data_IF_717731231334
#
_entry.id   IF_717731231334
#
_cell.length_a   1.000
_cell.length_b   1.000
_cell.length_c   1.000
_cell.angle_alpha   90.00
_cell.angle_beta   90.00
_cell.angle_gamma   90.00
#
_symmetry.space_group_name_H-M   'P 1'
#
loop_
_entity.id
_entity.type
_entity.pdbx_description
1 polymer ?
#
# COMPACT_ATOMS: atom_id res chain seq x y z
N UNK A 1 -16.79 -42.32 32.32
CA UNK A 1 -16.52 -41.52 31.48
C UNK A 1 -16.37 -40.04 31.91
N UNK A 2 -14.55 -39.91 32.53
CA UNK A 2 -14.42 -38.72 32.35
C UNK A 2 -14.42 -37.95 30.83
N UNK A 3 -15.28 -37.07 31.43
CA UNK A 3 -14.56 -35.88 29.77
C UNK A 3 -13.46 -35.67 29.63
N UNK A 4 -12.81 -35.87 28.70
CA UNK A 4 -11.60 -35.75 28.17
C UNK A 4 -11.49 -33.94 27.96
N UNK A 5 -10.67 -33.47 28.92
CA UNK A 5 -10.59 -32.28 28.67
C UNK A 5 -9.79 -31.93 27.87
N UNK A 6 -10.70 -30.87 27.00
CA UNK A 6 -10.04 -31.06 25.17
C UNK A 6 -9.23 -29.29 25.41
N UNK A 7 -7.62 -30.67 25.16
CA UNK A 7 -6.66 -29.51 25.17
C UNK A 7 -6.74 -28.20 24.75
N UNK A 8 -6.66 -26.71 24.92
CA UNK A 8 -6.63 -26.07 24.22
C UNK A 8 -6.03 -26.52 23.04
N UNK A 9 -6.44 -26.29 21.60
CA UNK A 9 -5.64 -26.21 20.63
C UNK A 9 -4.65 -25.28 19.90
N UNK A 10 -3.31 -25.53 19.66
CA UNK A 10 -1.94 -24.54 19.57
C UNK A 10 -2.44 -23.77 18.67
N UNK A 11 -2.41 -22.63 19.01
CA UNK A 11 -2.67 -21.61 17.57
C UNK A 11 -2.37 -22.01 16.41
N UNK A 12 -0.84 -22.07 16.02
CA UNK A 12 -0.37 -22.17 14.85
C UNK A 12 -0.96 -23.58 14.65
N UNK A 13 -0.99 -24.62 14.84
CA UNK A 13 -1.99 -25.87 14.59
C UNK A 13 -3.06 -26.01 13.94
N UNK A 14 -4.33 -25.08 14.75
CA UNK A 14 -5.27 -24.48 14.12
C UNK A 14 -4.89 -23.69 12.89
N UNK A 15 -4.34 -22.93 12.82
CA UNK A 15 -3.96 -21.77 11.31
C UNK A 15 -3.13 -22.28 10.46
N UNK A 16 -2.35 -23.52 10.43
CA UNK A 16 -1.88 -24.70 9.68
C UNK A 16 -2.84 -25.63 9.18
N UNK A 17 -3.75 -25.99 10.17
CA UNK A 17 -4.84 -26.66 9.47
C UNK A 17 -5.63 -25.88 8.65
N UNK A 18 -6.19 -24.38 8.92
CA UNK A 18 -7.24 -23.58 8.14
C UNK A 18 -6.23 -23.50 6.48
N UNK A 19 -4.59 -23.41 6.38
CA UNK A 19 -4.14 -22.94 5.31
C UNK A 19 -3.99 -24.24 4.49
N UNK A 20 -3.85 -25.88 5.04
CA UNK A 20 -4.04 -26.82 4.41
C UNK A 20 -5.48 -26.82 4.01
N UNK A 21 -6.54 -26.26 4.28
CA UNK A 21 -7.62 -27.04 3.65
C UNK A 21 -8.16 -26.12 2.91
N UNK A 22 -7.77 -24.53 2.95
CA UNK A 22 -8.12 -23.22 2.15
C UNK A 22 -7.01 -22.70 1.31
N UNK A 23 -6.12 -23.83 1.10
CA UNK A 23 -4.92 -23.14 -0.07
C UNK A 23 -5.27 -22.97 -0.93
N UNK A 24 -6.64 -23.44 -2.18
CA UNK A 24 -6.87 -23.00 -3.28
C UNK A 24 -7.48 -21.68 -3.32
N UNK A 25 -8.77 -21.45 -1.96
CA UNK A 25 -9.23 -20.10 -1.79
C UNK A 25 -8.05 -18.92 -0.95
N UNK A 26 -7.31 -19.07 -0.29
CA UNK A 26 -6.02 -18.62 -0.04
C UNK A 26 -5.00 -18.07 -1.33
N UNK A 27 -5.10 -19.05 -2.27
CA UNK A 27 -4.39 -18.69 -3.90
C UNK A 27 -5.43 -17.57 -4.74
N UNK A 28 -6.67 -18.15 -4.92
CA UNK A 28 -7.47 -16.96 -5.35
C UNK A 28 -7.66 -15.51 -5.02
N UNK A 29 -7.79 -15.94 -3.64
CA UNK A 29 -7.59 -14.61 -2.69
C UNK A 29 -5.93 -13.51 -3.21
N UNK A 30 -5.12 -14.10 -3.25
CA UNK A 30 -3.84 -13.59 -3.18
C UNK A 30 -3.14 -12.34 -3.81
N UNK A 31 -2.90 -11.73 -4.11
CA UNK A 31 -3.12 -10.89 -5.12
C UNK A 31 -1.54 -10.89 -5.79
N UNK A 32 -1.49 -10.55 -7.07
CA UNK A 32 -0.46 -11.30 -8.24
C UNK A 32 0.42 -10.28 -7.33
N UNK A 33 0.70 -8.99 -7.08
CA UNK A 33 1.56 -8.15 -6.70
C UNK A 33 2.40 -8.55 -5.74
N UNK A 34 3.66 -8.75 -5.58
CA UNK A 34 4.33 -9.14 -4.87
C UNK A 34 4.37 -8.29 -3.36
N UNK A 35 5.46 -9.05 -2.49
CA UNK A 35 5.55 -7.57 -1.11
C UNK A 35 6.60 -7.04 -1.75
N UNK A 36 6.57 -5.74 -0.93
CA UNK A 36 7.89 -4.64 -0.81
C UNK A 36 8.73 -5.38 -0.09
N UNK A 37 8.52 -6.04 1.11
CA UNK A 37 9.74 -6.61 1.26
C UNK A 37 10.85 -7.75 0.40
N UNK A 38 10.38 -7.88 -0.70
CA UNK A 38 11.17 -8.36 -1.56
C UNK A 38 12.16 -7.41 -2.44
N UNK A 39 12.14 -6.00 -2.79
CA UNK A 39 12.40 -4.98 -2.80
C UNK A 39 14.00 -4.76 -1.47
N UNK A 40 13.20 -4.97 -0.44
CA UNK A 40 14.32 -4.76 0.97
C UNK A 40 15.03 -6.12 0.91
N UNK A 41 14.92 -7.23 0.31
CA UNK A 41 15.86 -8.23 0.62
C UNK A 41 17.05 -7.73 -0.81
N UNK A 42 16.55 -7.62 -1.83
CA UNK A 42 17.49 -7.29 -2.91
C UNK A 42 18.20 -6.32 -3.09
N UNK A 43 17.86 -5.02 -2.19
CA UNK A 43 19.25 -3.97 -1.67
C UNK A 43 20.45 -4.67 -0.72
N UNK A 44 20.23 -6.07 -0.08
CA UNK A 44 20.91 -6.90 0.75
C UNK A 44 22.18 -7.76 0.05
N UNK A 45 21.15 -8.22 -0.86
CA UNK A 45 22.01 -10.08 -0.89
C UNK A 45 22.70 -9.44 -2.82
N UNK A 46 23.28 -10.06 -3.29
CA UNK A 46 24.39 -10.17 -4.78
C UNK A 46 23.78 -11.04 -5.11
N UNK A 47 23.44 -10.71 -6.58
CA UNK A 47 22.82 -11.45 -7.65
C UNK A 47 23.58 -12.80 -7.64
N UNK A 48 22.15 -13.83 -7.92
CA UNK A 48 22.68 -15.33 -7.36
C UNK A 48 22.63 -15.64 -6.35
N UNK A 49 22.01 -14.81 -5.62
CA UNK A 49 22.58 -15.47 -4.24
C UNK A 49 21.03 -16.74 -3.48
N UNK A 50 21.43 -17.36 -2.88
CA UNK A 50 20.78 -19.07 -2.44
C UNK A 50 20.20 -18.33 -1.70
N UNK A 51 18.33 -18.49 -1.42
CA UNK A 51 17.76 -18.01 -0.77
C UNK A 51 16.67 -18.82 -0.04
N UNK A 52 16.63 -19.35 1.27
CA UNK A 52 15.21 -19.94 1.64
C UNK A 52 14.55 -19.14 1.91
N UNK A 53 13.56 -19.10 0.82
CA UNK A 53 11.90 -19.23 1.40
C UNK A 53 10.82 -19.79 2.61
N UNK A 54 10.54 -18.96 3.43
CA UNK A 54 9.64 -19.37 4.73
C UNK A 54 8.38 -19.37 4.56
N UNK A 55 7.48 -19.83 3.85
CA UNK A 55 5.97 -19.92 3.68
C UNK A 55 5.25 -19.37 2.16
N UNK A 56 5.77 -19.92 1.25
CA UNK A 56 6.04 -19.50 -0.22
C UNK A 56 4.43 -19.54 -0.65
N UNK A 57 4.04 -20.15 0.02
CA UNK A 57 1.88 -19.95 -0.68
C UNK A 57 1.83 -20.26 -2.21
N UNK A 58 1.40 -19.59 -2.77
CA UNK A 58 0.98 -20.00 -4.07
C UNK A 58 2.53 -19.23 -5.05
N UNK A 59 3.64 -19.28 -4.11
CA UNK A 59 4.84 -19.33 -4.62
C UNK A 59 5.16 -17.41 -5.18
N UNK A 60 4.61 -16.67 -4.98
CA UNK A 60 4.66 -15.33 -5.96
C UNK A 60 5.45 -14.87 -5.28
N UNK A 61 6.33 -14.48 -4.28
CA UNK A 61 7.37 -13.60 -3.76
C UNK A 61 8.65 -14.99 -4.32
N UNK A 62 8.73 -16.05 -4.23
CA UNK A 62 9.62 -16.58 -4.70
C UNK A 62 9.94 -16.13 -6.15
N UNK A 63 8.96 -16.65 -7.27
CA UNK A 63 8.51 -15.75 -8.57
C UNK A 63 9.41 -14.60 -8.68
N UNK A 64 9.29 -13.92 -7.60
CA UNK A 64 9.68 -12.53 -7.77
C UNK A 64 11.45 -12.29 -8.22
N UNK A 65 11.78 -13.42 -6.96
CA UNK A 65 12.98 -13.10 -6.43
C UNK A 65 13.84 -14.19 -7.73
N UNK A 66 13.42 -15.11 -8.06
CA UNK A 66 13.31 -16.15 -9.36
C UNK A 66 14.37 -14.83 -10.33
N UNK A 67 13.09 -14.27 -10.90
CA UNK A 67 13.22 -13.23 -11.53
C UNK A 67 14.31 -12.15 -11.51
N UNK A 68 14.22 -11.56 -10.38
CA UNK A 68 16.06 -10.99 -9.67
C UNK A 68 16.73 -11.79 -9.85
N UNK A 69 17.09 -12.88 -10.59
CA UNK A 69 18.08 -14.09 -10.36
C UNK A 69 18.92 -14.28 -9.34
N UNK A 70 18.11 -14.52 -8.65
CA UNK A 70 18.44 -15.34 -7.23
C UNK A 70 18.04 -16.65 -7.31
N UNK A 71 18.31 -17.54 -6.09
CA UNK A 71 18.18 -19.09 -6.14
C UNK A 71 17.34 -19.30 -5.28
N UNK A 72 16.30 -19.60 -5.56
CA UNK A 72 14.85 -19.61 -4.41
C UNK A 72 14.56 -21.15 -4.11
N UNK A 73 14.89 -21.59 -2.69
CA UNK A 73 14.47 -22.64 -2.03
C UNK A 73 13.09 -22.85 -1.58
N UNK A 74 12.39 -23.45 -2.17
CA UNK A 74 10.62 -23.02 -1.33
C UNK A 74 10.46 -23.51 -0.38
N UNK A 75 9.70 -23.14 0.35
CA UNK A 75 9.26 -23.96 1.46
C UNK A 75 7.58 -23.49 1.48
N UNK A 76 6.97 -24.49 2.55
CA UNK A 76 5.98 -24.08 3.27
C UNK A 76 5.34 -24.86 4.28
N UNK A 77 4.55 -24.57 5.59
CA UNK A 77 4.30 -25.64 6.19
C UNK A 77 3.03 -26.23 5.71
N UNK A 78 1.85 -25.74 4.69
CA UNK A 78 0.97 -26.51 4.09
C UNK A 78 1.25 -27.08 3.16
N UNK A 79 0.70 -28.93 3.18
CA UNK A 79 1.07 -30.11 2.12
C UNK A 79 0.76 -29.21 0.39
N UNK A 80 -0.58 -28.19 0.47
CA UNK A 80 -1.30 -28.33 -0.76
C UNK A 80 -0.53 -27.10 -1.63
N UNK A 81 0.51 -26.24 -0.41
CA UNK A 81 1.03 -25.38 -1.50
C UNK A 81 2.33 -26.21 -1.99
N UNK A 82 2.93 -27.17 -1.23
CA UNK A 82 3.98 -27.44 -1.78
C UNK A 82 4.02 -28.77 -3.07
N UNK A 83 2.74 -29.20 -3.04
CA UNK A 83 2.27 -30.06 -4.41
C UNK A 83 2.17 -29.38 -5.31
N UNK A 84 1.10 -27.80 -5.08
CA UNK A 84 0.70 -26.93 -6.44
C UNK A 84 2.09 -26.87 -6.96
N UNK A 85 3.69 -26.02 -6.41
CA UNK A 85 4.51 -25.57 -6.93
C UNK A 85 5.35 -26.83 -7.32
N UNK A 86 5.51 -28.35 -6.86
CA UNK A 86 5.81 -29.13 -7.81
C UNK A 86 5.47 -29.42 -8.42
N UNK A 87 4.05 -29.32 -8.96
CA UNK A 87 3.21 -29.92 -10.39
C UNK A 87 3.66 -28.71 -11.00
N UNK A 88 4.22 -27.67 -10.68
CA UNK A 88 4.33 -26.44 -11.64
C UNK A 88 5.99 -26.13 -11.88
N UNK A 89 6.55 -27.35 -11.66
CA UNK A 89 8.03 -27.67 -11.53
C UNK A 89 9.15 -26.91 -11.31
N UNK A 90 8.66 -26.57 -9.65
CA UNK A 90 9.59 -26.00 -8.68
C UNK A 90 10.02 -26.94 -7.75
N UNK A 91 11.13 -26.59 -7.34
CA UNK A 91 11.79 -27.11 -6.13
C UNK A 91 11.32 -26.92 -4.76
N UNK A 92 10.36 -27.27 -4.33
CA UNK A 92 9.55 -27.11 -3.30
C UNK A 92 9.14 -28.49 -1.91
N UNK A 93 9.29 -28.03 -0.85
CA UNK A 93 9.16 -28.83 0.58
C UNK A 93 8.58 -28.21 1.28
N UNK A 94 8.14 -28.70 2.13
CA UNK A 94 7.57 -29.00 3.77
C UNK A 94 8.22 -28.82 4.46
N UNK A 95 8.05 -27.73 5.03
CA UNK A 95 8.94 -27.08 6.40
C UNK A 95 7.76 -26.52 7.27
N UNK A 96 8.61 -27.47 8.73
CA UNK A 96 7.30 -26.47 9.89
C UNK A 96 8.29 -25.33 10.18
N UNK A 97 8.49 -24.26 10.43
CA UNK A 97 8.99 -22.93 10.77
C UNK A 97 9.04 -23.10 12.47
N UNK A 98 8.55 -23.82 13.09
CA UNK A 98 9.25 -24.68 14.45
C UNK A 98 10.03 -25.39 14.54
N UNK A 99 10.28 -26.37 13.21
CA UNK A 99 11.63 -27.20 12.93
C UNK A 99 12.88 -26.67 13.47
N UNK A 100 13.56 -27.55 14.18
CA UNK A 100 15.05 -27.60 15.19
C UNK A 100 16.24 -26.84 13.78
N UNK A 101 15.70 -27.49 12.41
CA UNK A 101 16.85 -27.35 11.12
C UNK A 101 16.08 -27.16 10.33
N UNK A 102 16.45 -25.86 9.41
CA UNK A 102 16.10 -25.14 8.17
C UNK A 102 16.98 -26.10 6.81
N UNK A 103 18.27 -26.26 6.62
CA UNK A 103 19.71 -26.43 6.30
C UNK A 103 19.78 -25.20 6.18
N UNK A 104 20.77 -25.58 5.07
CA UNK A 104 21.40 -24.22 4.46
C UNK A 104 23.33 -24.63 4.50
N UNK A 105 24.15 -23.34 4.63
CA UNK A 105 23.47 -22.02 4.61
C UNK A 105 23.04 -21.45 3.96
N UNK A 106 22.65 -21.06 3.46
CA UNK A 106 21.58 -19.86 2.91
C UNK A 106 22.36 -17.99 2.49
N UNK A 107 22.29 -17.82 1.75
CA UNK A 107 22.69 -16.37 1.51
C UNK A 107 21.73 -15.43 2.01
N UNK A 108 20.45 -15.80 2.13
CA UNK A 108 19.40 -15.56 3.13
C UNK A 108 18.31 -16.09 3.42
N UNK A 109 17.50 -15.84 4.36
CA UNK A 109 16.45 -16.16 4.50
C UNK A 109 15.05 -14.97 4.38
N UNK A 110 13.87 -15.75 3.76
CA UNK A 110 12.81 -15.00 3.67
C UNK A 110 11.65 -15.51 4.00
N UNK A 111 10.55 -14.77 4.85
CA UNK A 111 9.80 -14.78 5.58
C UNK A 111 8.58 -14.06 5.30
N UNK A 112 8.14 -14.01 4.47
CA UNK A 112 6.72 -12.23 4.03
C UNK A 112 5.42 -12.97 4.48
N UNK A 113 4.81 -12.25 5.84
CA UNK A 113 3.73 -12.65 6.65
C UNK A 113 3.56 -14.01 7.10
N UNK A 114 4.57 -14.32 7.33
CA UNK A 114 4.36 -16.05 8.01
C UNK A 114 4.70 -16.17 9.34
N UNK A 115 6.14 -15.57 10.08
CA UNK A 115 6.47 -15.80 11.48
C UNK A 115 5.17 -15.04 12.23
N UNK A 116 4.57 -14.02 11.83
CA UNK A 116 3.34 -13.69 12.76
C UNK A 116 2.11 -14.55 13.27
N UNK A 117 2.34 -15.73 12.48
CA UNK A 117 1.59 -16.96 12.79
C UNK A 117 2.44 -17.74 14.10
N UNK A 118 3.29 -17.75 14.37
CA UNK A 118 4.40 -17.99 15.31
C UNK A 118 3.80 -17.67 17.08
N UNK A 119 3.60 -18.55 17.70
CA UNK A 119 3.35 -17.70 18.88
C UNK A 119 4.10 -17.13 19.92
N UNK A 120 4.32 -16.07 20.43
CA UNK A 120 4.98 -14.96 21.42
C UNK A 120 6.53 -15.87 21.46
N UNK A 121 6.12 -17.21 22.32
CA UNK A 121 7.07 -18.03 23.21
C UNK A 121 7.94 -18.53 22.17
N UNK A 122 7.72 -18.60 21.48
CA UNK A 122 7.93 -19.70 20.14
C UNK A 122 9.20 -18.36 19.15
N UNK A 123 8.96 -17.79 18.87
CA UNK A 123 9.77 -16.62 17.76
C UNK A 123 11.15 -17.01 18.42
N UNK A 124 11.44 -16.17 19.59
CA UNK A 124 13.06 -16.58 19.64
C UNK A 124 13.75 -17.68 19.00
N UNK A 125 13.33 -18.55 19.70
CA UNK A 125 13.83 -19.77 19.00
C UNK A 125 13.56 -20.12 17.54
N UNK A 126 12.23 -19.77 16.76
CA UNK A 126 12.24 -19.46 15.03
C UNK A 126 13.30 -19.14 14.26
N UNK A 127 13.73 -17.46 15.59
CA UNK A 127 14.70 -16.34 14.26
C UNK A 127 15.98 -16.88 14.98
N UNK A 128 16.27 -17.69 15.98
CA UNK A 128 17.60 -18.68 16.29
C UNK A 128 18.01 -19.44 15.16
N UNK A 129 16.81 -20.28 14.80
CA UNK A 129 16.66 -21.25 13.83
C UNK A 129 17.08 -20.81 12.41
N UNK A 130 16.53 -19.52 11.88
CA UNK A 130 16.89 -18.65 10.87
C UNK A 130 17.98 -18.21 10.97
N UNK A 131 18.68 -17.32 11.35
CA UNK A 131 19.85 -16.80 12.14
C UNK A 131 20.80 -18.18 11.92
N UNK A 132 21.08 -19.03 12.25
CA UNK A 132 21.72 -20.45 12.10
C UNK A 132 21.56 -20.90 10.45
N UNK A 133 20.83 -20.87 10.12
CA UNK A 133 20.67 -21.11 8.71
C UNK A 133 21.34 -20.15 7.36
N UNK A 134 21.48 -19.42 8.20
CA UNK A 134 21.56 -18.09 7.36
C UNK A 134 23.50 -17.75 7.33
N UNK A 135 23.77 -17.55 6.44
CA UNK A 135 25.25 -17.47 6.37
C UNK A 135 26.21 -16.15 7.16
N UNK A 136 27.29 -16.17 7.79
CA UNK A 136 27.80 -15.35 8.23
C UNK A 136 27.66 -13.58 7.19
N UNK A 137 27.23 -12.50 7.80
CA UNK A 137 27.10 -11.28 6.65
C UNK A 137 25.75 -11.52 5.83
N UNK A 138 25.00 -12.48 5.78
CA UNK A 138 23.94 -13.03 5.16
C UNK A 138 22.91 -11.96 6.05
N UNK A 139 21.43 -12.51 4.86
CA UNK A 139 20.36 -11.70 5.52
C UNK A 139 19.14 -12.43 6.00
N UNK A 140 18.34 -11.51 7.38
CA UNK A 140 17.11 -12.29 7.51
C UNK A 140 15.92 -11.59 6.92
N UNK A 141 15.16 -11.50 6.37
CA UNK A 141 14.26 -10.72 5.68
C UNK A 141 12.60 -11.24 6.58
N UNK A 142 11.84 -10.90 6.87
CA UNK A 142 10.31 -10.82 7.81
C UNK A 142 9.64 -9.71 7.87
N UNK A 143 8.24 -10.31 7.40
CA UNK A 143 7.47 -9.45 8.07
C UNK A 143 6.20 -9.44 8.57
N UNK A 144 5.78 -8.53 9.46
CA UNK A 144 4.76 -8.74 10.94
C UNK A 144 3.75 -7.65 10.71
N UNK A 145 2.74 -7.81 11.52
CA UNK A 145 1.64 -7.17 11.62
C UNK A 145 2.12 -6.09 12.77
N UNK A 146 1.76 -5.19 12.68
CA UNK A 146 2.09 -4.19 14.00
C UNK A 146 0.83 -4.23 15.13
N UNK A 147 1.46 -4.23 16.20
CA UNK A 147 0.24 -3.83 16.83
C UNK A 147 0.86 -4.60 18.27
N UNK A 148 -0.26 -4.87 19.39
CA UNK A 148 0.20 -5.50 20.67
C UNK A 148 -1.45 -6.62 20.60
N UNK A 149 -0.53 -7.75 21.63
CA UNK A 149 -1.42 -8.86 21.66
C UNK A 149 -1.56 -9.94 20.56
N UNK A 150 -2.70 -10.58 20.20
CA UNK A 150 -2.78 -11.48 19.53
C UNK A 150 -4.45 -11.54 19.10
N UNK A 151 -4.77 -12.07 17.98
CA UNK A 151 -6.03 -12.82 17.59
C UNK A 151 -6.15 -13.66 16.40
N UNK A 152 -7.57 -13.53 15.95
CA UNK A 152 -7.68 -14.78 15.30
C UNK A 152 -8.59 -13.94 14.12
N UNK A 153 -8.65 -14.35 12.22
CA UNK A 153 -9.55 -13.70 12.05
C UNK A 153 -9.48 -15.02 10.59
N UNK A 154 -11.24 -14.74 9.81
CA UNK A 154 -11.00 -15.64 9.13
C UNK A 154 -10.48 -15.55 7.06
N UNK A 155 -10.45 -13.86 7.21
CA UNK A 155 -9.92 -13.45 5.68
C UNK A 155 -9.44 -14.36 4.98
N UNK A 156 -9.77 -14.30 4.05
CA UNK A 156 -9.11 -14.67 2.90
C UNK A 156 -9.32 -16.10 2.90
N UNK A 157 -9.19 -17.12 4.28
CA UNK A 157 -9.56 -18.50 3.80
C UNK A 157 -10.94 -18.96 4.51
N UNK A 158 -11.57 -18.16 4.72
CA UNK A 158 -13.00 -18.35 5.65
C UNK A 158 -12.74 -19.72 6.70
N UNK A 159 -12.14 -19.33 7.05
CA UNK A 159 -11.51 -20.49 8.36
C UNK A 159 -10.31 -19.92 9.06
N UNK A 160 -10.16 -20.31 10.74
CA UNK A 160 -9.87 -19.82 11.81
C UNK A 160 -8.05 -19.50 11.60
N UNK A 161 -7.15 -18.34 10.86
CA UNK A 161 -5.68 -18.54 11.34
C UNK A 161 -5.84 -17.20 12.57
N UNK A 162 -4.72 -17.65 13.10
CA UNK A 162 -4.04 -16.62 14.87
C UNK A 162 -3.06 -15.75 14.26
N UNK A 163 -2.90 -14.69 14.61
CA UNK A 163 -2.03 -13.71 14.23
C UNK A 163 -1.36 -12.81 15.83
N UNK A 164 0.19 -12.80 16.01
CA UNK A 164 0.69 -12.60 17.16
C UNK A 164 0.91 -11.26 16.38
N UNK A 165 0.50 -10.41 16.85
CA UNK A 165 0.65 -8.55 16.79
C UNK A 165 1.65 -8.07 17.62
N UNK A 166 3.04 -7.30 17.31
CA UNK A 166 4.07 -7.20 17.80
C UNK A 166 4.40 -5.81 17.47
N UNK A 167 5.12 -5.36 17.99
CA UNK A 167 5.73 -3.48 18.35
C UNK A 167 7.08 -4.06 17.66
N UNK A 168 7.66 -2.16 17.48
CA UNK A 168 9.34 -2.59 16.81
C UNK A 168 9.56 -2.79 17.71
N UNK A 169 9.69 -2.25 19.00
CA UNK A 169 10.32 -2.78 20.77
C UNK A 169 10.45 -4.28 20.82
N UNK A 170 9.08 -4.68 20.43
CA UNK A 170 9.55 -6.63 21.20
C UNK A 170 9.79 -7.38 19.87
N UNK A 171 9.74 -7.14 18.46
CA UNK A 171 10.89 -7.07 17.37
C UNK A 171 11.97 -7.46 17.88
N UNK A 172 12.51 -6.13 18.23
CA UNK A 172 13.97 -5.93 18.42
C UNK A 172 14.79 -6.73 19.26
N UNK A 173 13.79 -6.48 20.50
CA UNK A 173 14.41 -7.74 21.67
C UNK A 173 14.06 -9.10 21.31
N UNK A 174 13.42 -9.36 20.17
CA UNK A 174 13.02 -10.50 20.07
C UNK A 174 14.33 -11.61 18.94
N UNK A 175 14.78 -10.17 18.34
CA UNK A 175 15.81 -10.52 17.34
C UNK A 175 17.29 -10.28 18.12
N UNK A 176 17.48 -9.62 19.43
CA UNK A 176 18.38 -9.57 19.96
C UNK A 176 18.65 -10.88 20.63
N UNK A 177 17.74 -11.34 21.67
CA UNK A 177 17.82 -12.85 22.02
C UNK A 177 18.22 -13.52 21.11
N UNK A 178 17.62 -13.30 20.26
CA UNK A 178 18.01 -14.69 18.74
C UNK A 178 19.21 -14.89 18.41
N UNK A 179 20.33 -13.92 18.53
CA UNK A 179 21.69 -13.83 17.79
C UNK A 179 22.59 -14.20 19.00
N UNK A 180 22.29 -14.59 20.39
CA UNK A 180 23.56 -14.86 21.24
C UNK A 180 23.88 -16.14 20.43
N UNK A 181 23.20 -17.16 19.87
CA UNK A 181 24.18 -17.97 19.58
C UNK A 181 24.69 -18.36 17.92
N UNK A 182 24.56 -16.86 17.07
CA UNK A 182 24.53 -16.83 15.50
C UNK A 182 25.72 -15.43 15.25
N UNK A 183 26.89 -15.45 14.30
CA UNK A 183 27.59 -14.51 13.77
C UNK A 183 26.55 -13.88 12.95
N UNK A 184 25.33 -14.23 12.06
CA UNK A 184 24.70 -13.73 10.94
C UNK A 184 23.88 -12.33 11.66
N UNK A 185 23.71 -11.22 10.87
CA UNK A 185 23.81 -10.04 10.72
C UNK A 185 21.92 -10.24 10.63
N UNK A 186 21.07 -10.36 11.92
CA UNK A 186 19.45 -10.15 12.19
C UNK A 186 19.20 -8.45 11.34
N UNK A 187 18.44 -8.25 10.26
CA UNK A 187 17.96 -6.63 10.25
C UNK A 187 16.10 -7.16 9.66
N UNK A 188 15.51 -6.78 10.70
CA UNK A 188 14.30 -6.52 10.74
C UNK A 188 13.75 -5.66 9.75
N UNK A 189 13.32 -5.93 8.33
CA UNK A 189 13.03 -5.17 7.15
C UNK A 189 11.18 -4.37 7.85
N UNK A 190 11.13 -3.38 7.45
CA UNK A 190 9.74 -2.77 7.75
C UNK A 190 8.83 -3.06 6.65
N UNK A 191 8.16 -4.21 6.85
CA UNK A 191 6.72 -4.32 5.94
C UNK A 191 5.49 -4.20 6.88
N UNK A 192 4.77 -3.03 7.09
CA UNK A 192 3.71 -2.81 8.19
C UNK A 192 2.64 -3.52 7.14
N UNK A 193 1.84 -5.04 7.35
CA UNK A 193 1.28 -5.63 6.58
C UNK A 193 -0.28 -4.74 7.44
N UNK A 194 -0.37 -4.17 8.24
CA UNK A 194 -1.47 -2.43 8.53
C UNK A 194 -1.10 -2.12 7.71
N UNK A 195 -1.79 -1.99 6.45
CA UNK A 195 -2.42 -1.24 5.20
C UNK A 195 -4.03 -1.48 5.59
N UNK A 196 -4.28 -1.42 6.42
CA UNK A 196 -6.16 -1.29 7.04
C UNK A 196 -6.14 -1.72 8.38
N UNK A 197 -7.06 -0.89 8.98
CA UNK A 197 -7.30 -0.51 9.96
C UNK A 197 -6.28 0.30 11.39
N UNK A 198 -6.52 1.28 10.99
CA UNK A 198 -6.76 2.62 12.27
C UNK A 198 -6.16 3.79 11.85
N UNK A 199 -7.24 4.80 11.71
CA UNK A 199 -7.40 6.12 12.51
C UNK A 199 -8.29 6.75 13.24
N UNK A 200 -7.91 6.57 14.47
CA UNK A 200 -8.58 7.94 15.23
C UNK A 200 -7.59 7.56 16.74
N UNK A 201 -6.76 8.69 16.55
CA UNK A 201 -6.59 9.58 17.96
C UNK A 201 -5.22 9.45 18.99
N UNK A 202 -4.89 11.43 18.41
CA UNK A 202 -4.94 11.97 19.22
C UNK A 202 -4.42 13.40 18.78
N UNK A 203 -5.24 14.47 18.49
CA UNK A 203 -5.75 15.41 18.63
C UNK A 203 -6.44 16.23 20.10
N UNK A 204 -5.63 16.25 20.72
CA UNK A 204 -6.36 16.90 22.07
C UNK A 204 -5.55 17.79 22.77
N UNK A 205 -5.09 18.66 22.46
CA UNK A 205 -4.26 20.04 23.39
C UNK A 205 -4.11 20.94 22.66
N UNK A 206 -4.91 21.85 23.63
CA UNK A 206 -5.20 23.14 22.91
C UNK A 206 -4.69 24.26 23.61
N UNK A 207 -4.40 25.20 22.39
CA UNK A 207 -3.61 27.04 22.96
C UNK A 207 -4.45 27.92 22.86
N UNK A 208 -5.16 28.80 23.70
CA UNK A 208 -6.37 29.73 23.14
C UNK A 208 -5.55 30.85 22.66
N UNK A 209 -6.53 32.21 22.39
CA UNK A 209 -6.32 33.24 22.16
C UNK A 209 -5.01 34.10 21.79
N UNK A 210 -5.56 35.05 20.45
CA UNK A 210 -5.43 36.87 21.18
C UNK A 210 -4.58 37.44 19.55
N UNK A 211 -5.69 38.45 19.21
CA UNK A 211 -5.31 39.58 18.38
C UNK A 211 -4.71 40.20 17.29
N UNK A 212 -5.40 40.95 16.98
CA UNK A 212 -5.35 42.39 16.04
C UNK A 212 -4.60 42.52 15.24
N UNK A 213 -4.39 43.36 13.95
CA UNK A 213 -5.37 44.80 13.38
C UNK A 213 -4.94 44.98 12.21
N UNK A 214 -5.93 45.50 11.33
CA UNK A 214 -5.69 46.62 10.53
C UNK A 214 -5.07 46.59 9.16
N UNK A 215 -5.44 47.12 7.83
CA UNK A 215 -5.46 47.35 6.71
C UNK A 215 -4.55 48.64 6.48
N UNK A 216 -3.89 48.98 5.69
CA UNK A 216 -4.79 50.34 4.95
C UNK A 216 -4.51 50.46 3.29
N UNK A 217 -5.47 51.15 2.87
CA UNK A 217 -5.52 52.48 2.00
C UNK A 217 -5.18 52.84 0.49
N UNK A 218 -5.74 53.13 -0.10
CA UNK A 218 -5.76 54.01 -1.86
C UNK A 218 -5.19 55.16 -1.24
N UNK A 219 -4.73 55.61 -2.60
CA UNK A 219 -5.05 56.99 -3.21
C UNK A 219 -5.33 56.91 -4.92
N UNK A 220 -5.49 58.21 -5.13
CA UNK A 220 -6.96 58.65 -6.38
C UNK A 220 -6.11 59.20 -7.77
N UNK A 221 -7.29 58.97 -8.94
CA UNK A 221 -7.38 59.63 -9.90
C UNK A 221 -7.07 61.22 -10.46
N UNK A 222 -6.42 61.28 -11.46
CA UNK A 222 -6.84 62.35 -12.25
C UNK A 222 -6.99 62.34 -13.56
N UNK A 223 -7.97 62.56 -14.11
CA UNK A 223 -8.08 63.71 -15.14
C UNK A 223 -7.26 63.80 -16.14
N UNK A 224 -7.34 63.81 -17.64
CA UNK A 224 -8.44 64.44 -18.90
C UNK A 224 -8.39 65.22 -19.70
N UNK A 225 -9.01 65.04 -21.11
CA UNK A 225 -8.64 65.66 -22.23
C UNK A 225 -7.05 65.62 -22.82
N UNK A 226 -7.01 65.29 -24.29
CA UNK A 226 -7.64 66.01 -25.68
C UNK A 226 -7.09 65.03 -26.89
N UNK A 227 -8.66 65.36 -27.52
CA UNK A 227 -8.25 64.84 -28.87
C UNK A 227 -7.55 66.42 -29.80
N UNK A 228 -7.09 65.50 -30.77
CA UNK A 228 -6.70 66.40 -31.81
C UNK A 228 -6.94 65.04 -33.31
N UNK A 229 -7.69 66.14 -34.41
CA UNK A 229 -7.87 65.67 -35.60
C UNK A 229 -6.31 65.84 -36.56
N UNK A 230 -6.19 65.17 -37.76
CA UNK A 230 -6.72 65.82 -39.22
C UNK A 230 -6.86 64.57 -39.92
N UNK A 231 -7.73 65.07 -41.14
CA UNK A 231 -8.13 64.92 -42.41
C UNK A 231 -7.82 63.68 -42.97
N UNK A 232 -8.21 63.37 -43.62
CA UNK A 232 -8.11 62.29 -45.03
C UNK A 232 -9.46 61.28 -45.84
N UNK A 233 -9.84 62.31 -46.93
CA UNK A 233 -11.38 61.77 -47.58
C UNK A 233 -10.63 60.21 -47.79
N UNK A 234 -11.73 59.14 -48.10
CA UNK A 234 -11.95 58.53 -49.46
C UNK A 234 -13.01 57.18 -49.05
N UNK A 235 -14.20 57.12 -49.59
CA UNK A 235 -14.95 55.92 -49.98
C UNK A 235 -15.44 54.97 -49.35
N UNK A 236 -16.81 55.39 -48.82
CA UNK A 236 -18.02 54.51 -48.65
C UNK A 236 -17.88 52.97 -49.45
N UNK A 237 -17.76 51.98 -48.98
CA UNK A 237 -18.03 50.79 -49.31
C UNK A 237 -18.34 50.41 -48.73
N UNK A 238 -20.25 49.80 -49.00
CA UNK A 238 -20.87 48.95 -48.10
C UNK A 238 -20.43 47.44 -47.77
N UNK A 239 -19.66 46.96 -47.45
CA UNK A 239 -19.75 45.38 -46.83
C UNK A 239 -20.52 44.84 -45.79
N UNK A 240 -21.25 44.02 -46.23
CA UNK A 240 -22.26 43.77 -45.49
C UNK A 240 -21.64 42.55 -44.36
N UNK A 241 -22.13 42.89 -43.08
CA UNK A 241 -22.75 41.56 -42.13
C UNK A 241 -20.95 40.61 -42.00
N UNK A 242 -19.99 40.79 -41.39
CA UNK A 242 -19.11 39.77 -41.02
C UNK A 242 -19.71 38.96 -39.99
N UNK A 243 -20.38 37.83 -40.31
CA UNK A 243 -20.45 36.76 -38.91
C UNK A 243 -19.22 36.29 -38.37
N UNK A 244 -19.66 36.83 -37.01
CA UNK A 244 -18.55 37.11 -35.97
C UNK A 244 -18.05 35.40 -36.08
N UNK A 245 -16.69 35.42 -36.05
CA UNK A 245 -15.66 34.48 -36.01
C UNK A 245 -16.74 33.85 -34.53
N UNK A 246 -17.29 32.70 -34.87
CA UNK A 246 -16.80 31.43 -33.28
C UNK A 246 -15.68 31.18 -33.03
N UNK A 247 -15.63 30.69 -31.79
CA UNK A 247 -14.71 30.68 -31.22
C UNK A 247 -13.72 29.73 -31.86
N UNK A 248 -12.66 29.45 -32.45
CA UNK A 248 -11.69 28.26 -33.06
C UNK A 248 -11.58 26.90 -32.63
N UNK A 249 -12.29 26.17 -33.37
CA UNK A 249 -12.28 25.00 -32.76
C UNK A 249 -11.19 24.59 -31.89
N UNK A 250 -10.42 24.85 -31.66
CA UNK A 250 -9.31 24.57 -30.50
C UNK A 250 -9.89 25.39 -29.41
N UNK A 251 -10.34 26.55 -28.88
CA UNK A 251 -10.89 27.18 -28.26
C UNK A 251 -12.20 26.09 -28.12
N UNK A 252 -13.07 25.90 -28.66
CA UNK A 252 -14.11 25.12 -28.08
C UNK A 252 -13.65 23.65 -27.07
N UNK A 253 -12.75 23.17 -27.88
CA UNK A 253 -12.70 21.63 -27.43
C UNK A 253 -11.47 21.96 -26.27
N UNK A 254 -10.89 22.91 -25.81
CA UNK A 254 -10.49 23.34 -24.58
C UNK A 254 -11.82 23.68 -23.74
N UNK A 255 -12.93 24.28 -23.91
CA UNK A 255 -13.91 24.75 -22.96
C UNK A 255 -14.56 23.52 -22.83
N UNK A 256 -15.00 22.77 -23.70
CA UNK A 256 -15.48 21.22 -23.37
C UNK A 256 -14.76 19.84 -22.94
N UNK A 257 -12.84 20.20 -23.27
CA UNK A 257 -12.24 19.37 -21.71
C UNK A 257 -12.26 19.80 -20.18
N UNK A 258 -12.36 21.11 -20.47
CA UNK A 258 -12.75 22.15 -18.68
C UNK A 258 -14.15 21.60 -18.25
N UNK A 259 -15.47 21.28 -18.86
CA UNK A 259 -16.54 20.98 -18.70
C UNK A 259 -16.31 19.40 -18.07
N UNK A 260 -15.98 18.79 -19.34
CA UNK A 260 -16.26 17.46 -18.76
C UNK A 260 -14.93 17.15 -17.81
N UNK A 261 -13.61 17.99 -17.46
CA UNK A 261 -12.87 17.34 -16.36
C UNK A 261 -14.03 17.79 -14.41
N UNK A 262 -14.54 19.02 -14.94
CA UNK A 262 -15.53 19.41 -14.04
C UNK A 262 -16.51 18.31 -12.95
N UNK A 263 -17.82 18.36 -14.29
CA UNK A 263 -17.95 17.25 -14.59
C UNK A 263 -17.64 15.74 -13.57
N UNK A 264 -16.53 15.34 -14.03
CA UNK A 264 -15.97 14.14 -13.85
C UNK A 264 -15.56 14.46 -11.79
N UNK A 265 -14.78 15.38 -12.12
CA UNK A 265 -14.77 16.20 -10.75
C UNK A 265 -15.79 16.10 -9.30
N UNK A 266 -16.89 16.66 -10.02
CA UNK A 266 -18.38 16.73 -9.19
C UNK A 266 -18.81 14.35 -8.82
N UNK A 267 -18.37 13.71 -10.08
CA UNK A 267 -19.05 12.75 -10.20
C UNK A 267 -18.51 11.71 -9.40
N UNK A 268 -17.07 11.76 -9.19
CA UNK A 268 -16.17 11.09 -8.18
C UNK A 268 -15.68 12.30 -6.96
N UNK A 269 -16.38 12.74 -6.84
CA UNK A 269 -16.25 13.63 -5.30
C UNK A 269 -16.63 12.51 -4.10
N UNK A 270 -16.12 12.54 -3.16
CA UNK A 270 -16.98 11.85 -1.66
C UNK A 270 -17.57 12.00 -1.00
N UNK A 271 -18.97 11.65 -1.17
CA UNK A 271 -20.08 12.62 -0.53
C UNK A 271 -20.60 11.68 0.66
N UNK A 272 -20.28 10.45 0.15
CA UNK A 272 -21.53 9.43 0.88
C UNK A 272 -20.59 8.74 1.32
N UNK A 273 -20.65 8.57 2.96
CA UNK A 273 -19.93 7.40 3.59
C UNK A 273 -20.96 6.62 4.06
N UNK A 274 -20.43 5.09 3.38
CA UNK A 274 -20.82 4.06 3.49
C UNK A 274 -20.34 3.03 4.71
N UNK A 275 -20.50 2.14 5.52
CA UNK A 275 -20.24 1.42 6.28
C UNK A 275 -21.02 -0.17 6.76
N UNK A 276 -20.45 -1.16 7.42
CA UNK A 276 -21.03 -2.16 7.97
C UNK A 276 -20.59 -1.97 9.32
N UNK A 277 -21.19 -2.72 10.02
CA UNK A 277 -21.16 -2.90 11.46
C UNK A 277 -21.46 -4.28 11.70
N UNK A 278 -20.73 -5.41 12.03
CA UNK A 278 -20.62 -6.10 12.71
C UNK A 278 -20.53 -6.34 14.20
N UNK A 279 -21.20 -7.51 14.67
CA UNK A 279 -21.60 -7.75 16.26
C UNK A 279 -19.88 -8.35 16.48
N UNK A 280 -19.11 -7.68 17.82
CA UNK A 280 -17.80 -8.95 18.11
C UNK A 280 -18.16 -9.94 18.70
N UNK A 281 -17.55 -10.74 18.72
CA UNK A 281 -17.61 -12.48 19.89
C UNK A 281 -17.84 -11.79 21.51
N UNK A 282 -16.94 -10.73 21.57
CA UNK A 282 -16.45 -10.32 22.83
C UNK A 282 -18.10 -9.16 23.44
N UNK A 283 -18.74 -9.81 24.34
CA UNK A 283 -19.79 -9.13 24.46
C UNK A 283 -19.62 -7.32 25.16
N UNK A 284 -20.43 -6.90 24.44
CA UNK A 284 -20.28 -5.27 24.34
C UNK A 284 -20.06 -4.61 23.53
N UNK A 285 -19.09 -5.23 22.54
CA UNK A 285 -17.84 -4.74 21.31
C UNK A 285 -18.45 -5.40 20.15
N UNK A 286 -18.50 -4.43 19.19
CA UNK A 286 -19.22 -4.19 17.95
C UNK A 286 -18.08 -3.71 16.79
N UNK A 287 -18.02 -4.05 16.00
CA UNK A 287 -16.58 -3.14 14.60
C UNK A 287 -17.71 -2.73 13.76
N UNK A 288 -17.60 -1.70 13.69
CA UNK A 288 -18.02 -0.69 12.73
C UNK A 288 -16.67 -0.21 11.98
N UNK A 289 -16.78 -0.61 10.23
CA UNK A 289 -16.04 0.09 9.48
C UNK A 289 -16.74 1.21 8.57
N UNK A 290 -16.31 2.46 8.08
CA UNK A 290 -17.11 3.10 7.01
C UNK A 290 -16.30 3.45 6.55
N UNK A 291 -16.73 3.73 5.36
CA UNK A 291 -15.85 4.25 3.66
C UNK A 291 -16.23 5.39 2.88
N UNK A 292 -15.88 6.04 2.38
CA UNK A 292 -16.31 7.17 1.65
C UNK A 292 -16.37 6.55 0.13
N UNK A 293 -17.67 7.26 -0.63
CA UNK A 293 -18.31 6.67 -1.75
C UNK A 293 -18.29 7.83 -3.13
N UNK A 294 -18.03 7.66 -3.78
CA UNK A 294 -18.19 8.29 -4.99
C UNK A 294 -19.74 8.76 -5.40
N UNK A 295 -20.54 9.56 -5.95
CA UNK A 295 -21.59 9.29 -6.67
C UNK A 295 -21.81 8.32 -7.75
N UNK A 296 -20.77 7.37 -8.03
CA UNK A 296 -21.02 5.71 -9.29
C UNK A 296 -20.82 4.78 -8.18
N UNK A 297 -20.77 5.27 -6.94
CA UNK A 297 -20.66 3.77 -6.04
C UNK A 297 -19.27 3.24 -6.04
N UNK A 298 -18.07 4.24 -6.23
CA UNK A 298 -16.69 3.96 -6.29
C UNK A 298 -16.02 4.39 -4.51
N UNK A 299 -15.11 3.40 -4.13
CA UNK A 299 -14.48 3.85 -2.85
C UNK A 299 -13.38 4.63 -3.16
N UNK A 300 -13.20 6.25 -2.78
CA UNK A 300 -12.90 7.12 -2.85
C UNK A 300 -12.64 7.93 -1.94
N UNK A 301 -11.46 8.70 -1.71
CA UNK A 301 -11.05 9.48 0.00
C UNK A 301 -10.83 11.29 -0.94
N UNK A 302 -10.65 12.04 0.02
CA UNK A 302 -10.65 12.78 -0.25
C UNK A 302 -9.50 13.45 -0.69
N UNK A 303 -8.09 12.56 -0.55
CA UNK A 303 -6.90 12.63 -0.91
C UNK A 303 -6.47 12.43 -2.17
N UNK A 304 -6.95 11.21 -2.57
CA UNK A 304 -7.26 10.60 -3.35
C UNK A 304 -7.90 11.95 -4.82
N UNK A 305 -9.09 11.99 -4.29
CA UNK A 305 -9.92 13.26 -4.96
C UNK A 305 -9.37 14.56 -5.51
N UNK A 306 -8.53 15.27 -3.98
CA UNK A 306 -7.73 16.47 -4.25
C UNK A 306 -6.50 15.84 -5.58
N UNK A 307 -6.09 14.96 -5.73
CA UNK A 307 -4.93 14.60 -6.11
C UNK A 307 -4.99 14.39 -7.60
N UNK A 308 -6.56 13.90 -7.79
CA UNK A 308 -7.09 13.42 -9.14
C UNK A 308 -7.09 14.88 -9.82
N UNK A 309 -7.73 15.94 -8.79
CA UNK A 309 -8.24 17.31 -9.15
C UNK A 309 -7.06 17.85 -9.83
N UNK A 310 -6.15 17.91 -8.92
CA UNK A 310 -4.74 18.78 -9.35
C UNK A 310 -4.22 18.40 -10.47
N UNK A 311 -3.62 16.97 -10.64
CA UNK A 311 -3.63 16.19 -11.75
C UNK A 311 -4.35 17.30 -13.09
N UNK A 312 -5.50 16.85 -13.17
CA UNK A 312 -6.10 17.57 -14.15
C UNK A 312 -6.44 18.81 -14.28
N UNK A 313 -6.32 19.66 -13.38
CA UNK A 313 -6.20 21.17 -13.39
C UNK A 313 -4.66 21.84 -14.31
N UNK A 314 -3.41 20.99 -13.77
CA UNK A 314 -2.36 20.84 -14.51
C UNK A 314 -1.96 20.84 -16.15
N UNK A 315 -2.88 19.65 -16.12
CA UNK A 315 -2.82 18.89 -17.50
C UNK A 315 -3.57 19.95 -18.37
N UNK A 316 -4.48 20.62 -18.16
CA UNK A 316 -5.74 21.38 -18.32
C UNK A 316 -4.57 23.05 -18.62
N UNK A 317 -4.09 23.07 -17.97
CA UNK A 317 -3.33 24.38 -17.71
C UNK A 317 -2.19 24.31 -19.08
N UNK A 318 -1.23 22.75 -18.80
CA UNK A 318 -0.60 22.47 -20.08
C UNK A 318 -0.71 22.45 -21.40
N UNK A 319 -2.12 22.18 -20.98
CA UNK A 319 -2.82 22.40 -22.70
C UNK A 319 -3.07 23.79 -23.12
N UNK A 320 -3.43 24.20 -22.54
CA UNK A 320 -4.45 25.85 -22.81
C UNK A 320 -3.48 27.00 -22.64
N UNK A 321 -2.08 26.42 -22.12
CA UNK A 321 -0.58 27.48 -21.81
C UNK A 321 -0.47 28.14 -23.02
N UNK A 322 -0.56 29.26 -23.37
CA UNK A 322 -0.31 30.22 -24.93
C UNK A 322 1.46 29.34 -24.98
N UNK A 323 1.86 29.00 -26.35
CA UNK A 323 2.82 28.65 -26.77
C UNK A 323 3.63 29.87 -27.08
N UNK A 324 4.58 31.00 -26.38
CA UNK A 324 5.04 31.89 -26.44
C UNK A 324 5.85 31.39 -28.18
N UNK A 325 5.39 31.93 -28.73
CA UNK A 325 5.98 32.15 -30.35
C UNK A 325 7.64 32.66 -29.91
N UNK A 326 8.42 32.08 -30.18
CA UNK A 326 9.87 32.93 -30.13
C UNK A 326 10.11 33.67 -31.57
N UNK A 327 9.47 35.15 -31.45
CA UNK A 327 10.13 35.63 -32.12
C UNK A 327 11.77 35.70 -32.53
N UNK A 328 12.14 35.21 -33.73
CA UNK A 328 13.06 35.32 -34.58
C UNK A 328 13.19 36.70 -35.07
N UNK A 329 14.31 37.27 -34.41
CA UNK A 329 14.72 38.47 -35.08
C UNK A 329 15.22 38.60 -36.38
N UNK A 330 14.44 39.82 -37.51
CA UNK A 330 15.48 40.10 -38.71
C UNK A 330 15.31 41.68 -38.55
#
# INVERSE_FOLDING_TARGET
MTAEAIEPVDPQTKTLAAYERGAARYAAHTSGVRSPLVDDLLAHVAPGAVVLELGSGPGRDAAALEAAGLVVHRTDGAEPFVATLRAQGHDARVLDVRAEDFGGPYDAVFANAVLLHVPREHLVAVLATALRATKAGGALAASFKKGSGEGWSNAKLEDARHFTYWTEGELAAAADRSRVDSAARLRLHRTDVARALDHRDRAGGGIRHGLTERMPRVPPRHDSASIAWPSGRESYRDDMTTPGRGPSSTARTAVWLGVAGVAAAIVFFPLFTAGMCADSSVPGESYCTSWQQSLVGLETTTWLWLGATAVLCGLAWLLTRPRRRRAEGE
#
